data_IF_928058116865
#
_entry.id   IF_928058116865
#
_cell.length_a   1.000
_cell.length_b   1.000
_cell.length_c   1.000
_cell.angle_alpha   90.00
_cell.angle_beta   90.00
_cell.angle_gamma   90.00
#
_symmetry.space_group_name_H-M   'P 1'
#
loop_
_entity.id
_entity.type
_entity.pdbx_description
1 polymer ?
#
# COMPACT_ATOMS: atom_id res chain seq x y z
N UNK A 1 21.81 -19.26 -96.59
CA UNK A 1 23.93 -19.54 -96.24
C UNK A 1 23.77 -18.68 -94.51
N UNK A 2 23.59 -19.78 -93.61
CA UNK A 2 23.18 -19.18 -92.06
C UNK A 2 24.54 -19.02 -91.70
N UNK A 3 25.23 -18.50 -90.86
CA UNK A 3 26.12 -18.35 -89.92
C UNK A 3 25.31 -18.10 -88.43
N UNK A 4 25.82 -19.05 -87.60
CA UNK A 4 25.53 -19.10 -86.79
C UNK A 4 26.36 -18.75 -85.32
N UNK A 5 26.52 -17.41 -84.93
CA UNK A 5 27.42 -16.97 -83.63
C UNK A 5 26.94 -17.50 -82.19
N UNK A 6 27.58 -18.68 -81.80
CA UNK A 6 27.33 -19.12 -80.17
C UNK A 6 28.13 -18.07 -79.03
N UNK A 7 27.59 -17.28 -78.99
CA UNK A 7 27.85 -16.67 -77.30
C UNK A 7 28.34 -17.41 -76.38
N UNK A 8 28.96 -17.81 -75.71
CA UNK A 8 29.33 -18.56 -74.66
C UNK A 8 29.48 -17.66 -73.29
N UNK A 9 28.16 -17.38 -72.45
CA UNK A 9 28.12 -17.36 -71.30
C UNK A 9 28.91 -17.87 -70.17
N UNK A 10 30.22 -17.14 -69.79
CA UNK A 10 30.74 -18.07 -68.66
C UNK A 10 30.38 -17.16 -67.08
N UNK A 11 29.46 -18.06 -66.79
CA UNK A 11 29.16 -17.81 -65.26
C UNK A 11 29.65 -18.02 -64.44
N UNK A 12 30.48 -16.87 -64.00
CA UNK A 12 31.43 -17.15 -62.17
C UNK A 12 30.37 -17.65 -61.44
N UNK A 13 30.40 -18.55 -60.48
CA UNK A 13 29.68 -19.04 -59.47
C UNK A 13 30.26 -18.71 -58.39
N UNK A 14 30.36 -17.15 -57.51
CA UNK A 14 30.72 -16.59 -56.65
C UNK A 14 30.19 -17.68 -55.33
N UNK A 15 30.64 -18.89 -54.82
CA UNK A 15 30.48 -19.39 -53.50
C UNK A 15 30.49 -17.69 -52.30
N UNK A 16 29.39 -17.51 -51.76
CA UNK A 16 29.22 -16.70 -50.59
C UNK A 16 29.88 -17.44 -49.74
N UNK A 17 30.64 -17.50 -48.64
CA UNK A 17 30.83 -18.35 -47.52
C UNK A 17 30.40 -17.39 -46.62
N UNK A 18 28.83 -18.06 -45.92
CA UNK A 18 28.01 -17.49 -44.49
C UNK A 18 29.07 -18.60 -43.74
N UNK A 19 29.33 -17.30 -43.60
CA UNK A 19 30.50 -17.60 -41.85
C UNK A 19 29.33 -17.36 -40.65
N UNK A 20 28.62 -18.78 -40.69
CA UNK A 20 27.86 -19.19 -39.56
C UNK A 20 28.87 -18.96 -38.10
N UNK A 21 28.51 -17.90 -37.55
CA UNK A 21 29.13 -16.83 -36.26
C UNK A 21 28.50 -18.37 -35.35
N UNK A 22 28.73 -18.82 -34.33
CA UNK A 22 28.42 -19.54 -33.87
C UNK A 22 27.97 -18.70 -32.66
N UNK A 23 26.29 -18.48 -32.51
CA UNK A 23 25.71 -17.99 -31.21
C UNK A 23 26.08 -18.39 -30.30
N UNK A 24 26.75 -18.57 -29.61
CA UNK A 24 27.26 -19.51 -28.26
C UNK A 24 25.76 -19.03 -26.96
N UNK A 25 24.64 -20.10 -27.52
CA UNK A 25 23.60 -20.00 -26.20
C UNK A 25 24.11 -19.70 -24.81
N UNK A 26 24.93 -18.29 -24.38
CA UNK A 26 24.95 -18.31 -23.06
C UNK A 26 24.00 -18.78 -22.21
N UNK A 27 24.80 -20.37 -21.67
CA UNK A 27 23.03 -20.66 -20.18
C UNK A 27 23.18 -19.32 -19.38
N UNK A 28 21.75 -19.43 -19.59
CA UNK A 28 21.14 -18.35 -18.21
C UNK A 28 21.82 -18.12 -17.12
N UNK A 29 21.76 -17.58 -16.26
CA UNK A 29 22.07 -18.46 -14.90
C UNK A 29 20.96 -18.98 -14.56
N UNK A 30 21.30 -20.57 -13.75
CA UNK A 30 20.64 -21.41 -13.22
C UNK A 30 19.83 -21.10 -11.69
N UNK A 31 19.62 -19.18 -11.75
CA UNK A 31 19.46 -18.94 -10.58
C UNK A 31 18.60 -17.47 -10.63
N UNK A 32 17.46 -17.46 -11.39
CA UNK A 32 16.75 -15.94 -11.32
C UNK A 32 18.13 -14.70 -11.99
N UNK A 33 17.37 -13.61 -12.18
CA UNK A 33 17.90 -12.41 -12.73
C UNK A 33 18.44 -12.15 -11.60
N UNK A 34 19.31 -11.36 -12.46
CA UNK A 34 20.66 -10.75 -11.35
C UNK A 34 20.65 -9.48 -11.17
N UNK A 35 19.44 -8.60 -11.30
CA UNK A 35 18.62 -7.80 -10.81
C UNK A 35 16.94 -7.75 -10.76
N UNK A 36 16.24 -7.55 -9.76
CA UNK A 36 15.20 -7.07 -9.53
C UNK A 36 14.52 -5.79 -8.59
N UNK A 37 13.80 -4.82 -9.45
CA UNK A 37 13.32 -3.77 -8.97
C UNK A 37 11.84 -4.07 -8.54
N UNK A 38 11.81 -3.58 -7.50
CA UNK A 38 10.44 -2.89 -6.84
C UNK A 38 9.90 -1.85 -6.72
N UNK A 39 9.06 -1.44 -7.59
CA UNK A 39 8.47 -0.12 -7.58
C UNK A 39 6.78 0.28 -6.85
N UNK A 40 6.28 0.51 -5.77
CA UNK A 40 5.24 0.89 -5.12
C UNK A 40 4.56 2.00 -4.91
N UNK A 41 3.86 2.08 -6.14
CA UNK A 41 3.00 3.27 -6.59
C UNK A 41 1.69 3.40 -5.83
N UNK A 42 1.58 4.52 -4.11
CA UNK A 42 0.48 4.82 -3.61
C UNK A 42 -0.02 6.03 -3.63
N UNK A 43 -1.70 5.48 -3.41
CA UNK A 43 -2.13 6.72 -3.39
C UNK A 43 -3.10 6.42 -1.89
N UNK A 44 -2.14 7.95 -1.38
CA UNK A 44 -2.61 8.33 0.15
C UNK A 44 -3.65 9.50 0.48
N UNK A 45 -4.78 9.08 1.05
CA UNK A 45 -5.85 10.16 1.02
C UNK A 45 -6.88 10.03 2.63
N UNK A 46 -7.63 11.00 3.25
CA UNK A 46 -8.00 11.24 4.46
C UNK A 46 -7.04 11.68 5.51
N UNK A 47 -7.37 10.96 6.56
CA UNK A 47 -6.34 11.65 8.12
C UNK A 47 -4.44 11.47 7.39
N UNK A 48 -4.37 9.93 6.98
CA UNK A 48 -3.24 9.02 6.39
C UNK A 48 -2.81 10.44 6.04
N UNK A 49 -2.59 11.16 4.72
CA UNK A 49 -2.13 12.33 3.66
C UNK A 49 -2.20 13.46 4.11
N UNK A 50 -2.59 13.83 5.93
CA UNK A 50 -2.12 14.84 6.74
C UNK A 50 -0.96 14.58 7.45
N UNK A 51 -0.26 13.70 7.21
CA UNK A 51 0.96 13.32 7.86
C UNK A 51 1.28 12.38 9.19
N UNK A 52 0.15 12.11 9.14
CA UNK A 52 0.05 11.76 10.79
C UNK A 52 -0.09 11.81 12.14
N UNK A 53 -0.11 11.40 13.22
CA UNK A 53 0.47 12.34 14.15
C UNK A 53 -0.63 13.48 14.69
N UNK A 54 -0.05 14.48 15.65
CA UNK A 54 -0.45 15.63 16.44
C UNK A 54 -0.88 16.39 15.73
N UNK A 55 -0.29 16.56 14.42
CA UNK A 55 -0.35 17.97 13.65
C UNK A 55 -1.52 17.35 12.39
N UNK A 56 -1.84 15.73 12.47
CA UNK A 56 -2.80 15.95 12.02
C UNK A 56 -4.05 15.80 12.35
N UNK A 57 -4.24 15.42 13.80
CA UNK A 57 -5.09 15.45 14.35
C UNK A 57 -5.57 17.11 14.52
N UNK A 58 -4.85 17.95 15.12
CA UNK A 58 -5.34 19.32 15.21
C UNK A 58 -5.46 19.90 13.67
N UNK A 59 -5.08 19.52 12.41
CA UNK A 59 -5.40 20.23 11.10
C UNK A 59 -7.39 19.16 10.73
N UNK A 60 -7.49 18.42 11.46
CA UNK A 60 -8.83 18.21 11.98
C UNK A 60 -9.58 18.62 12.54
N UNK A 61 -9.12 18.97 13.47
CA UNK A 61 -10.33 20.10 15.07
C UNK A 61 -10.09 21.48 14.45
N UNK A 62 -9.03 22.14 13.82
CA UNK A 62 -9.73 23.34 13.04
C UNK A 62 -10.71 23.02 11.13
N UNK A 63 -10.91 22.28 11.44
CA UNK A 63 -11.65 22.43 9.78
C UNK A 63 -10.83 21.78 8.63
N UNK A 64 -9.67 21.64 8.67
CA UNK A 64 -8.65 20.93 7.84
C UNK A 64 -9.11 19.46 7.17
N UNK A 65 -10.05 18.94 7.19
CA UNK A 65 -9.83 17.50 7.58
C UNK A 65 -10.72 17.60 5.48
N UNK A 66 -10.27 17.88 4.80
CA UNK A 66 -10.55 17.42 3.46
C UNK A 66 -9.94 16.53 2.75
N UNK A 67 -10.10 16.92 1.59
CA UNK A 67 -9.52 16.22 0.69
C UNK A 67 -8.13 16.29 0.01
N UNK A 68 -7.48 16.14 1.29
CA UNK A 68 -6.24 15.79 1.16
C UNK A 68 -5.43 14.33 0.53
N UNK A 69 -4.79 14.86 -0.64
CA UNK A 69 -4.47 13.29 -1.54
C UNK A 69 -2.76 13.59 -1.46
N UNK A 70 -2.07 12.82 -1.12
CA UNK A 70 -0.66 12.40 -1.23
C UNK A 70 0.05 11.03 -1.95
N UNK A 71 0.23 11.24 -3.05
CA UNK A 71 1.30 10.19 -3.31
C UNK A 71 2.56 9.74 -2.83
N UNK A 72 2.35 8.15 -2.69
CA UNK A 72 3.66 7.62 -1.84
C UNK A 72 4.46 6.58 -3.24
N UNK A 73 5.71 7.06 -3.16
CA UNK A 73 6.31 5.97 -3.97
C UNK A 73 7.78 5.20 -3.42
N UNK A 74 7.64 4.17 -3.04
CA UNK A 74 8.70 3.42 -2.29
C UNK A 74 9.33 2.49 -3.82
N UNK A 75 10.49 2.47 -3.61
CA UNK A 75 11.70 1.69 -4.36
C UNK A 75 12.43 1.10 -4.22
N UNK A 76 12.83 -0.12 -4.18
CA UNK A 76 13.68 -1.36 -3.67
C UNK A 76 14.62 -2.13 -5.04
N UNK A 77 15.82 -1.98 -4.82
CA UNK A 77 16.41 -2.14 -5.85
C UNK A 77 17.64 -3.80 -5.56
N UNK A 78 17.19 -5.08 -5.65
CA UNK A 78 18.57 -5.93 -5.27
C UNK A 78 19.16 -6.63 -6.24
N UNK A 79 20.31 -6.71 -5.72
CA UNK A 79 20.91 -7.30 -7.46
C UNK A 79 21.81 -8.08 -6.46
N UNK A 80 22.25 -9.80 -7.27
CA UNK A 80 22.89 -10.21 -7.14
C UNK A 80 24.66 -10.37 -7.06
N UNK A 81 24.81 -8.74 -8.09
CA UNK A 81 26.28 -8.41 -8.19
C UNK A 81 26.87 -7.52 -6.29
N UNK A 82 27.85 -7.42 -6.81
CA UNK A 82 28.62 -6.11 -5.94
C UNK A 82 29.13 -5.43 -6.36
N UNK A 83 28.77 -4.05 -6.13
CA UNK A 83 29.32 -3.07 -6.61
C UNK A 83 30.88 -2.96 -7.42
N UNK A 84 31.04 -2.83 -8.46
CA UNK A 84 32.13 -2.17 -9.27
C UNK A 84 32.57 -0.68 -9.06
N UNK A 85 34.16 -0.64 -8.46
CA UNK A 85 34.80 0.46 -8.29
C UNK A 85 34.35 1.04 -7.11
N UNK A 86 33.78 1.05 -5.93
CA UNK A 86 33.94 1.21 -4.48
C UNK A 86 32.46 1.42 -4.08
N UNK A 87 31.62 2.12 -3.53
CA UNK A 87 30.61 2.03 -2.76
C UNK A 87 29.15 1.43 -3.60
N UNK A 88 28.48 1.43 -3.34
CA UNK A 88 27.13 0.80 -4.38
C UNK A 88 26.52 2.05 -4.47
N UNK A 89 26.30 2.10 -5.58
CA UNK A 89 25.65 3.53 -6.11
C UNK A 89 24.75 3.57 -7.18
N UNK A 90 22.92 3.27 -7.39
CA UNK A 90 22.27 3.48 -8.50
C UNK A 90 21.81 4.58 -8.32
N UNK A 91 21.06 4.50 -9.39
CA UNK A 91 19.94 5.78 -9.74
C UNK A 91 18.44 5.22 -10.69
N UNK A 92 17.25 5.59 -10.30
CA UNK A 92 16.44 5.74 -10.72
C UNK A 92 16.12 7.26 -11.77
N UNK A 93 16.23 7.47 -13.58
CA UNK A 93 15.70 8.43 -13.68
C UNK A 93 14.07 7.94 -14.19
N UNK A 94 13.56 8.97 -14.15
CA UNK A 94 12.03 9.28 -14.25
C UNK A 94 11.61 10.17 -15.22
N UNK A 95 10.42 9.87 -15.37
CA UNK A 95 10.07 11.10 -16.57
C UNK A 95 9.75 12.84 -15.83
N UNK A 96 9.58 13.49 -16.29
CA UNK A 96 9.15 14.85 -15.85
C UNK A 96 8.06 14.89 -14.78
N UNK A 97 7.10 14.13 -15.45
CA UNK A 97 5.68 14.11 -14.43
C UNK A 97 5.85 13.60 -13.04
N UNK A 98 6.99 12.87 -13.28
CA UNK A 98 7.17 12.23 -11.49
C UNK A 98 7.31 13.29 -10.70
N UNK A 99 7.88 14.48 -11.17
CA UNK A 99 7.70 15.90 -10.68
C UNK A 99 9.16 15.46 -9.25
N UNK A 100 10.15 14.85 -9.38
CA UNK A 100 11.43 13.96 -8.30
C UNK A 100 12.64 14.74 -8.74
N UNK A 101 12.80 15.43 -9.97
CA UNK A 101 14.11 16.21 -10.57
C UNK A 101 14.56 15.36 -11.18
N UNK A 102 15.45 15.20 -12.23
CA UNK A 102 16.22 13.96 -12.77
C UNK A 102 15.92 12.63 -12.70
N UNK A 103 16.72 12.17 -11.31
CA UNK A 103 16.95 11.04 -10.85
C UNK A 103 16.62 11.14 -9.24
N UNK A 104 16.22 9.98 -8.77
CA UNK A 104 16.43 9.42 -7.03
C UNK A 104 17.16 8.48 -7.05
N UNK A 105 18.19 8.84 -5.82
CA UNK A 105 19.62 7.81 -5.38
C UNK A 105 18.80 6.37 -4.82
N UNK A 106 18.96 5.50 -5.11
CA UNK A 106 18.61 4.31 -4.35
C UNK A 106 20.08 3.93 -3.31
N UNK A 107 19.67 4.31 -2.22
CA UNK A 107 20.57 4.23 -1.06
C UNK A 107 20.52 2.97 -0.08
N UNK A 108 21.80 2.40 -0.15
CA UNK A 108 22.08 0.97 0.80
C UNK A 108 21.84 1.62 2.37
N UNK A 109 20.65 0.86 2.88
CA UNK A 109 20.31 1.51 4.10
C UNK A 109 21.73 0.81 4.92
N UNK A 110 22.03 1.73 6.08
CA UNK A 110 22.95 1.52 6.88
C UNK A 110 22.07 0.20 8.09
N UNK A 111 22.55 -0.60 8.31
CA UNK A 111 22.43 -1.81 8.96
C UNK A 111 22.28 -1.58 10.65
N UNK A 112 21.71 -0.36 11.13
CA UNK A 112 21.58 -0.13 12.67
C UNK A 112 21.15 -1.37 13.30
N UNK A 113 21.76 -1.95 14.10
CA UNK A 113 21.78 -3.14 14.82
C UNK A 113 20.49 -2.17 16.51
N UNK A 114 19.29 -2.04 15.25
CA UNK A 114 18.22 -1.69 16.64
C UNK A 114 18.54 -2.48 17.92
N UNK A 115 17.80 -2.12 18.96
CA UNK A 115 17.49 -2.69 20.48
C UNK A 115 16.73 -3.85 20.07
N UNK A 116 16.99 -4.85 20.68
CA UNK A 116 16.37 -6.28 19.96
C UNK A 116 14.75 -6.09 20.62
N UNK A 117 14.06 -6.65 19.74
CA UNK A 117 12.21 -7.04 19.93
C UNK A 117 12.04 -5.93 20.96
N UNK A 118 11.82 -4.99 21.27
CA UNK A 118 10.81 -4.40 22.28
C UNK A 118 9.59 -4.06 21.95
N UNK A 119 8.29 -4.14 22.26
CA UNK A 119 6.89 -4.25 21.51
C UNK A 119 6.51 -2.79 21.80
N UNK A 120 6.06 -2.45 20.41
CA UNK A 120 5.93 -0.68 20.27
C UNK A 120 5.10 -0.24 21.76
N UNK A 121 5.76 0.40 22.51
CA UNK A 121 5.12 1.01 24.14
C UNK A 121 5.13 0.26 25.15
N UNK A 122 6.34 -0.43 25.07
CA UNK A 122 7.25 -1.57 26.48
C UNK A 122 8.34 -0.51 27.14
N UNK A 123 8.17 -0.12 28.08
CA UNK A 123 9.23 0.43 28.99
C UNK A 123 10.03 -0.32 29.26
N UNK A 124 11.18 -0.27 29.31
CA UNK A 124 12.04 -0.53 29.82
C UNK A 124 11.32 -1.50 31.47
N UNK A 125 11.42 -2.71 32.02
CA UNK A 125 11.13 -3.00 33.20
C UNK A 125 9.79 -3.60 33.69
N UNK A 126 8.43 -2.73 32.57
CA UNK A 126 7.60 -3.12 32.88
C UNK A 126 7.05 -4.22 32.26
N UNK A 127 6.16 -4.66 32.98
CA UNK A 127 5.25 -6.15 32.52
C UNK A 127 4.46 -5.59 31.13
N UNK A 128 4.03 -6.16 30.16
CA UNK A 128 3.19 -6.21 29.29
C UNK A 128 1.37 -6.41 30.53
N UNK A 129 0.73 -5.58 29.88
CA UNK A 129 -0.50 -5.24 30.49
C UNK A 129 -1.54 -5.30 29.37
N UNK A 130 -3.01 -5.06 29.62
CA UNK A 130 -3.78 -4.66 28.67
C UNK A 130 -4.34 -6.06 27.98
N UNK A 131 -5.17 -5.83 27.33
CA UNK A 131 -6.15 -7.23 26.53
C UNK A 131 -6.34 -6.55 25.01
N UNK A 132 -6.09 -7.04 23.63
CA UNK A 132 -6.90 -6.92 22.52
C UNK A 132 -7.54 -7.60 22.12
N UNK A 133 -8.87 -6.86 21.92
CA UNK A 133 -10.11 -7.65 21.42
C UNK A 133 -10.30 -7.56 19.88
N UNK A 134 -9.94 -8.80 19.46
CA UNK A 134 -10.42 -8.59 17.89
C UNK A 134 -11.15 -9.25 17.44
N UNK A 135 -12.04 -8.21 16.19
CA UNK A 135 -13.23 -8.72 16.06
C UNK A 135 -13.22 -8.80 14.49
N UNK A 136 -13.90 -9.45 13.54
CA UNK A 136 -14.35 -9.37 11.96
C UNK A 136 -15.21 -9.49 11.41
N UNK A 137 -15.75 -9.48 10.16
CA UNK A 137 -16.45 -9.32 9.10
C UNK A 137 -17.45 -7.79 9.31
N UNK A 138 -18.79 -7.42 8.28
CA UNK A 138 -19.17 -6.54 7.78
C UNK A 138 -20.60 -7.27 8.49
N UNK A 139 -21.27 -6.30 9.12
CA UNK A 139 -23.14 -6.75 9.50
C UNK A 139 -22.81 -5.83 10.80
N UNK A 140 -24.23 -5.54 11.22
CA UNK A 140 -24.66 -4.94 12.34
C UNK A 140 -24.26 -5.42 13.09
N UNK A 141 -24.30 -6.62 13.64
CA UNK A 141 -23.53 -7.31 14.78
C UNK A 141 -22.67 -8.58 14.51
N UNK A 142 -21.93 -8.78 15.58
CA UNK A 142 -20.65 -9.62 15.39
C UNK A 142 -21.01 -11.38 15.25
N UNK A 143 -20.97 -12.13 14.64
CA UNK A 143 -20.58 -13.45 14.47
C UNK A 143 -20.49 -14.11 16.05
N UNK A 144 -20.97 -15.31 16.58
CA UNK A 144 -20.82 -16.04 17.25
C UNK A 144 -19.20 -16.52 17.84
N UNK A 145 -18.58 -16.27 18.89
CA UNK A 145 -17.41 -16.37 19.59
C UNK A 145 -16.34 -14.98 19.20
N UNK A 146 -17.07 -14.06 18.92
CA UNK A 146 -16.28 -12.94 18.68
C UNK A 146 -16.70 -11.64 20.37
N UNK A 147 -15.70 -10.85 20.54
CA UNK A 147 -14.41 -11.22 20.14
C UNK A 147 -13.66 -12.37 20.53
N UNK A 148 -12.22 -12.52 19.87
CA UNK A 148 -11.16 -12.89 20.56
C UNK A 148 -10.29 -12.25 21.11
N UNK A 149 -9.96 -12.38 22.69
CA UNK A 149 -9.67 -11.47 24.00
C UNK A 149 -8.22 -11.91 23.75
N UNK A 150 -6.93 -11.09 23.48
CA UNK A 150 -5.47 -11.45 23.98
C UNK A 150 -5.30 -10.48 25.04
N UNK A 151 -4.82 -11.47 25.81
CA UNK A 151 -4.18 -10.89 26.81
C UNK A 151 -3.25 -10.87 26.98
N UNK A 152 -1.86 -9.73 27.21
CA UNK A 152 -0.65 -9.42 27.00
C UNK A 152 -0.42 -10.42 28.59
N UNK A 153 -0.54 -10.13 29.67
CA UNK A 153 -0.26 -10.57 30.91
C UNK A 153 0.09 -12.34 30.75
N UNK A 154 -1.32 -12.75 30.00
CA UNK A 154 -0.89 -14.12 30.23
C UNK A 154 0.06 -14.57 28.70
N UNK A 155 0.55 -13.65 27.52
CA UNK A 155 1.39 -13.91 26.76
C UNK A 155 2.78 -13.70 27.26
N UNK A 156 2.85 -12.95 27.89
CA UNK A 156 4.31 -12.83 28.44
C UNK A 156 4.44 -13.99 29.38
N UNK A 157 3.60 -14.41 30.28
CA UNK A 157 3.79 -15.97 30.76
C UNK A 157 3.94 -17.62 29.20
N UNK A 158 4.04 -16.96 27.98
CA UNK A 158 3.96 -18.63 26.96
C UNK A 158 2.52 -18.43 26.91
N UNK A 159 1.41 -17.92 27.37
CA UNK A 159 0.07 -18.61 27.30
C UNK A 159 -0.54 -18.30 26.11
N UNK A 160 -0.13 -18.72 25.04
CA UNK A 160 -0.71 -18.04 23.80
C UNK A 160 -2.48 -18.80 23.41
N UNK A 161 -3.48 -17.70 23.47
CA UNK A 161 -4.72 -18.11 22.83
C UNK A 161 -4.57 -19.02 21.26
N UNK A 162 -5.57 -19.92 21.67
CA UNK A 162 -5.63 -20.64 20.58
C UNK A 162 -6.04 -19.83 19.34
N UNK A 163 -4.78 -20.29 18.00
CA UNK A 163 -5.33 -19.65 16.89
C UNK A 163 -4.90 -18.27 16.89
N UNK A 164 -4.33 -17.92 17.54
CA UNK A 164 -4.24 -16.40 17.53
C UNK A 164 -3.33 -15.73 15.95
N UNK A 165 -2.44 -16.55 15.34
CA UNK A 165 -2.21 -15.85 14.00
C UNK A 165 -3.43 -15.83 13.22
N UNK A 166 -2.99 -15.45 12.22
CA UNK A 166 -3.78 -15.87 11.18
C UNK A 166 -3.36 -16.88 10.62
N UNK A 167 -4.17 -17.56 9.36
CA UNK A 167 -3.73 -18.84 9.16
C UNK A 167 -2.43 -19.00 7.83
N UNK A 168 -2.92 -17.29 7.35
CA UNK A 168 -2.36 -17.00 5.87
C UNK A 168 -1.41 -15.94 6.36
N UNK A 169 0.20 -16.66 6.17
CA UNK A 169 1.06 -15.44 6.32
C UNK A 169 1.54 -15.15 4.78
N UNK A 170 1.32 -13.56 4.33
CA UNK A 170 1.99 -13.32 2.97
C UNK A 170 3.14 -13.08 3.41
N UNK A 171 4.29 -13.34 2.16
CA UNK A 171 5.41 -12.75 2.67
C UNK A 171 5.32 -11.97 1.35
N UNK A 172 6.29 -10.74 1.98
CA UNK A 172 6.73 -9.82 0.69
C UNK A 172 8.15 -10.85 0.21
N UNK A 173 7.47 -10.66 -1.44
CA UNK A 173 8.35 -11.73 -2.48
C UNK A 173 9.59 -10.11 -3.17
N UNK A 174 9.64 -8.96 -2.47
CA UNK A 174 10.29 -7.79 -2.98
C UNK A 174 11.83 -7.86 -2.54
N UNK A 175 12.82 -7.73 -3.26
CA UNK A 175 13.94 -7.22 -2.99
C UNK A 175 14.53 -7.06 -1.56
N UNK A 176 15.06 -7.52 -0.53
CA UNK A 176 15.69 -7.02 0.53
C UNK A 176 17.25 -7.16 0.70
N UNK A 177 17.57 -6.47 1.66
CA UNK A 177 19.29 -6.79 2.52
C UNK A 177 19.08 -8.19 2.81
N UNK A 178 18.56 -9.15 3.17
CA UNK A 178 18.93 -10.31 3.42
C UNK A 178 18.64 -11.36 2.19
N UNK A 179 17.95 -10.80 0.96
CA UNK A 179 17.62 -12.11 -0.41
C UNK A 179 18.64 -11.24 -1.27
N UNK A 180 19.19 -10.33 -0.99
CA UNK A 180 20.34 -9.37 -2.25
C UNK A 180 21.87 -9.06 -1.60
N UNK A 181 22.78 -9.44 -2.82
CA UNK A 181 24.02 -9.41 -2.15
C UNK A 181 24.11 -7.33 -2.21
N UNK A 182 23.42 -6.97 -3.05
CA UNK A 182 23.69 -5.61 -2.95
C UNK A 182 22.06 -5.02 -2.79
N UNK A 183 21.45 -4.10 -2.07
CA UNK A 183 20.28 -3.61 -2.19
C UNK A 183 20.39 -2.00 -1.79
N UNK A 184 19.39 -1.24 -2.55
CA UNK A 184 19.19 -0.27 -2.52
C UNK A 184 17.86 -0.11 -2.78
N UNK A 185 17.36 1.32 -1.68
CA UNK A 185 16.10 1.40 -1.47
C UNK A 185 15.75 3.23 -1.66
N UNK A 186 14.87 3.24 -1.83
CA UNK A 186 14.14 4.95 -1.54
C UNK A 186 12.62 4.85 -1.60
N UNK A 187 11.86 5.98 -0.41
CA UNK A 187 12.49 7.06 -0.39
C UNK A 187 13.47 7.18 1.22
N UNK A 188 14.35 7.66 0.70
CA UNK A 188 15.80 8.34 1.57
C UNK A 188 15.61 9.85 2.46
N UNK A 189 16.33 9.73 3.19
CA UNK A 189 16.10 11.38 3.79
C UNK A 189 16.85 12.70 2.46
N UNK A 190 16.71 12.43 1.43
CA UNK A 190 16.65 13.66 0.47
C UNK A 190 16.23 14.77 0.32
N UNK A 191 14.86 14.53 1.18
CA UNK A 191 13.73 15.98 1.64
C UNK A 191 12.85 15.55 0.54
N UNK A 192 12.78 14.90 -0.33
CA UNK A 192 12.01 14.76 -2.27
C UNK A 192 10.80 14.17 -1.44
N UNK A 193 9.51 14.77 -1.65
CA UNK A 193 8.21 13.99 -1.67
C UNK A 193 7.61 14.00 -3.34
N UNK A 194 6.52 12.91 -3.15
CA UNK A 194 5.85 12.59 -4.21
C UNK A 194 4.50 13.49 -3.83
N UNK A 195 4.66 14.39 -5.00
CA UNK A 195 3.09 15.32 -4.98
C UNK A 195 1.92 14.36 -5.46
N UNK A 196 1.24 15.49 -4.61
CA UNK A 196 -0.63 14.64 -5.25
C UNK A 196 -0.48 14.83 -7.20
N UNK A 197 -0.06 15.64 -7.72
CA UNK A 197 0.09 16.08 -9.66
C UNK A 197 0.78 15.36 -9.69
N UNK A 198 1.69 14.23 -9.36
CA UNK A 198 2.79 13.57 -9.93
C UNK A 198 2.41 12.10 -10.54
N UNK A 199 3.00 12.31 -11.96
CA UNK A 199 2.58 10.83 -12.49
C UNK A 199 3.56 9.97 -13.01
N UNK A 200 3.57 9.10 -13.29
CA UNK A 200 4.50 7.92 -13.45
C UNK A 200 4.60 7.56 -15.07
N UNK A 201 3.70 7.82 -15.26
CA UNK A 201 3.46 7.69 -16.95
C UNK A 201 4.61 7.70 -17.40
N UNK A 202 5.41 7.09 -18.96
CA UNK A 202 6.60 7.18 -19.58
C UNK A 202 7.64 6.20 -19.11
N UNK A 203 8.43 6.90 -20.02
CA UNK A 203 9.93 6.05 -20.06
C UNK A 203 10.73 6.22 -18.72
N UNK A 204 11.52 5.15 -17.68
CA UNK A 204 12.07 5.05 -17.01
C UNK A 204 13.22 4.66 -17.01
N UNK A 205 14.34 4.74 -16.40
CA UNK A 205 15.71 4.09 -16.15
C UNK A 205 16.22 3.56 -14.99
N UNK A 206 16.85 2.63 -14.77
CA UNK A 206 17.76 2.16 -13.73
C UNK A 206 19.02 2.00 -13.85
N UNK A 207 20.07 2.83 -13.40
CA UNK A 207 21.37 2.51 -13.80
C UNK A 207 22.16 2.63 -12.72
N UNK A 208 23.62 1.86 -12.41
CA UNK A 208 23.94 1.81 -11.26
C UNK A 208 25.58 1.12 -11.72
N UNK A 209 26.18 0.38 -10.56
CA UNK A 209 27.34 -0.02 -10.42
C UNK A 209 27.38 -1.71 -9.86
N UNK A 210 26.32 -2.14 -9.61
CA UNK A 210 26.16 -3.50 -8.89
C UNK A 210 24.25 -3.98 -10.12
N UNK A 211 24.04 -3.41 -10.82
CA UNK A 211 22.94 -3.49 -11.44
C UNK A 211 23.11 -3.79 -12.93
N UNK A 212 22.64 -4.93 -14.07
CA UNK A 212 22.26 -4.22 -15.39
C UNK A 212 21.57 -2.89 -15.79
N UNK A 213 21.91 -2.11 -16.44
CA UNK A 213 20.62 -0.94 -16.91
C UNK A 213 19.59 -1.46 -17.36
N UNK A 214 17.94 -0.80 -16.60
CA UNK A 214 17.14 -1.35 -16.98
C UNK A 214 16.46 -0.08 -17.39
N UNK A 215 15.98 -0.28 -18.77
CA UNK A 215 15.04 0.35 -19.40
C UNK A 215 13.48 0.18 -19.58
N UNK A 216 12.63 0.95 -19.39
CA UNK A 216 11.24 0.45 -19.05
C UNK A 216 10.27 1.35 -19.37
N UNK A 217 8.94 1.65 -19.47
CA UNK A 217 8.12 2.50 -19.62
C UNK A 217 6.50 1.53 -19.03
N UNK A 218 6.18 2.84 -18.14
CA UNK A 218 5.09 2.46 -17.12
C UNK A 218 3.40 3.18 -18.06
N UNK A 219 2.62 2.47 -18.26
CA UNK A 219 1.37 2.75 -18.79
C UNK A 219 0.66 2.98 -17.88
N UNK A 220 0.93 2.63 -16.61
CA UNK A 220 -0.40 2.90 -15.63
C UNK A 220 0.57 4.27 -14.50
N UNK A 221 -0.57 4.77 -13.76
CA UNK A 221 -0.40 5.89 -13.22
C UNK A 221 -0.50 5.52 -11.57
N UNK A 222 -0.53 6.25 -10.71
CA UNK A 222 -1.28 6.51 -9.23
C UNK A 222 -3.00 6.25 -9.32
N UNK A 223 -3.19 5.11 -8.76
CA UNK A 223 -4.79 5.03 -8.58
C UNK A 223 -5.19 5.94 -7.79
N UNK A 224 -6.55 6.37 -8.56
CA UNK A 224 -7.72 7.70 -8.12
C UNK A 224 -7.77 7.17 -6.63
N UNK A 225 -7.70 8.60 -5.65
CA UNK A 225 -8.10 8.75 -4.53
C UNK A 225 -9.23 7.76 -3.64
N UNK A 226 -9.12 7.25 -2.53
CA UNK A 226 -10.68 6.47 -1.84
C UNK A 226 -10.58 7.92 -1.14
N UNK A 227 -12.06 8.10 -0.53
CA UNK A 227 -12.94 8.44 -0.08
C UNK A 227 -13.94 7.37 0.75
N UNK A 228 -13.88 8.21 1.98
CA UNK A 228 -15.15 6.79 2.92
C UNK A 228 -15.73 8.15 4.13
N UNK A 229 -16.95 7.47 3.77
CA UNK A 229 -17.89 8.26 4.56
C UNK A 229 -18.69 7.65 5.65
N UNK A 230 -18.70 7.14 6.69
CA UNK A 230 -19.37 6.63 8.11
C UNK A 230 -20.73 7.06 8.77
N UNK A 231 -21.96 6.11 8.46
CA UNK A 231 -22.80 6.69 8.94
C UNK A 231 -23.17 5.80 10.29
N UNK A 232 -24.17 5.75 11.35
CA UNK A 232 -24.30 5.44 12.04
C UNK A 232 -25.62 4.84 12.13
N UNK A 233 -25.69 3.72 12.36
CA UNK A 233 -27.10 2.81 12.41
C UNK A 233 -28.02 2.72 13.22
N UNK A 234 -29.10 2.55 13.36
CA UNK A 234 -29.86 2.46 14.76
C UNK A 234 -29.71 1.40 15.71
N UNK A 235 -28.93 0.34 15.53
CA UNK A 235 -28.50 -0.69 16.15
C UNK A 235 -27.20 -0.38 16.64
N UNK A 236 -26.61 0.87 16.38
CA UNK A 236 -25.07 1.30 17.06
C UNK A 236 -24.27 0.81 16.12
N UNK A 237 -24.25 0.05 14.72
CA UNK A 237 -23.27 0.09 13.85
C UNK A 237 -22.89 1.11 13.40
N UNK A 238 -21.96 1.02 12.63
CA UNK A 238 -21.65 2.33 11.49
C UNK A 238 -21.66 1.57 10.12
N UNK A 239 -22.07 1.79 9.22
CA UNK A 239 -21.90 1.69 7.35
C UNK A 239 -20.12 2.58 7.36
N UNK A 240 -19.68 2.09 6.99
CA UNK A 240 -18.81 2.67 6.20
C UNK A 240 -18.86 2.19 4.74
N UNK A 241 -19.12 3.50 3.74
CA UNK A 241 -19.34 3.53 2.23
C UNK A 241 -17.43 4.43 1.57
N UNK A 242 -17.89 3.54 0.83
CA UNK A 242 -16.40 4.53 -0.38
C UNK A 242 -17.08 4.64 -1.79
N UNK A 243 -15.92 5.50 -2.63
CA UNK A 243 -15.97 5.57 -3.80
C UNK A 243 -15.85 4.27 -4.53
N UNK A 244 -15.86 4.13 -5.71
CA UNK A 244 -15.77 3.03 -6.42
C UNK A 244 -13.94 3.16 -6.85
N UNK A 245 -12.91 2.72 -7.07
CA UNK A 245 -11.82 3.16 -7.59
C UNK A 245 -11.25 2.02 -8.69
N UNK A 246 -11.24 2.58 -10.08
CA UNK A 246 -10.81 2.56 -10.86
C UNK A 246 -9.39 1.61 -10.70
N UNK A 247 -10.01 0.50 -11.33
CA UNK A 247 -8.51 -0.98 -11.70
C UNK A 247 -8.29 -1.48 -10.18
N UNK A 248 -9.49 -1.56 -9.47
CA UNK A 248 -9.65 -1.98 -7.74
C UNK A 248 -9.47 -3.32 -7.92
N UNK A 249 -8.52 -4.57 -7.75
CA UNK A 249 -8.86 -6.24 -7.33
C UNK A 249 -9.40 -6.55 -6.41
N UNK A 250 -9.36 -5.22 -5.06
CA UNK A 250 -10.21 -5.66 -3.90
C UNK A 250 -10.35 -4.74 -2.75
N UNK A 251 -10.67 -5.05 -1.89
CA UNK A 251 -10.77 -4.30 -0.91
C UNK A 251 -10.54 -4.68 0.52
N UNK A 252 -9.94 -3.51 1.97
CA UNK A 252 -9.64 -4.48 2.87
C UNK A 252 -9.92 -3.20 3.31
N UNK A 253 -10.58 -3.20 4.55
CA UNK A 253 -10.68 -2.49 5.57
C UNK A 253 -10.43 -2.75 7.54
N UNK A 254 -9.84 -2.45 7.77
CA UNK A 254 -9.17 -2.57 9.55
C UNK A 254 -9.34 -1.30 9.99
N UNK A 255 -9.72 -1.80 11.58
CA UNK A 255 -9.87 -0.66 12.65
C UNK A 255 -8.96 -0.99 14.04
N UNK A 256 -8.22 0.07 14.00
CA UNK A 256 -7.48 -0.07 15.35
C UNK A 256 -8.17 0.94 16.48
N UNK A 257 -7.90 0.62 17.44
CA UNK A 257 -9.22 1.85 18.90
C UNK A 257 -7.96 1.31 19.98
N UNK A 258 -8.14 2.26 20.95
CA UNK A 258 -7.63 2.01 22.10
C UNK A 258 -8.68 2.90 23.59
N UNK A 259 -8.60 2.69 24.61
CA UNK A 259 -8.48 3.14 25.83
C UNK A 259 -7.56 2.97 26.82
N UNK A 260 -6.96 4.23 27.06
CA UNK A 260 -5.93 4.84 27.56
C UNK A 260 -6.46 5.06 29.34
N UNK A 261 -5.38 3.92 30.00
CA UNK A 261 -5.60 3.67 31.25
C UNK A 261 -4.71 4.90 32.08
N UNK A 262 -5.00 4.76 33.39
CA UNK A 262 -4.49 5.74 34.27
C UNK A 262 -2.56 5.96 34.38
N UNK A 263 -2.30 7.11 33.80
CA UNK A 263 -0.44 7.03 33.59
C UNK A 263 0.12 6.49 32.00
N UNK A 264 -1.22 7.12 31.14
CA UNK A 264 -1.06 7.23 29.93
C UNK A 264 -0.57 5.23 28.99
N UNK A 265 -0.93 4.75 29.80
CA UNK A 265 -0.91 3.31 29.12
C UNK A 265 -2.37 2.95 28.77
N UNK A 266 -1.89 1.74 27.40
CA UNK A 266 -3.29 1.48 26.26
C UNK A 266 -3.76 0.01 27.52
N UNK A 267 -4.96 0.53 27.91
CA UNK A 267 -5.32 -0.79 28.75
C UNK A 267 -6.43 -1.69 28.31
N UNK A 268 -7.33 -1.30 27.21
CA UNK A 268 -7.78 -2.38 25.84
C UNK A 268 -7.35 -1.46 25.05
N UNK A 269 -7.50 -2.32 23.99
CA UNK A 269 -7.25 -2.27 22.89
C UNK A 269 -8.58 -2.85 22.14
N UNK A 270 -9.50 -2.49 20.90
CA UNK A 270 -10.13 -3.14 19.54
C UNK A 270 -9.10 -2.70 18.53
N UNK A 271 -9.17 -4.38 17.79
CA UNK A 271 -8.91 -4.26 16.25
C UNK A 271 -10.28 -4.66 15.68
N UNK A 272 -10.69 -4.61 14.62
CA UNK A 272 -11.48 -4.87 13.44
C UNK A 272 -10.80 -5.17 12.09
N UNK A 273 -11.44 -5.90 11.07
CA UNK A 273 -11.24 -6.34 9.94
C UNK A 273 -12.12 -6.44 9.07
N UNK A 274 -12.35 -6.26 8.13
CA UNK A 274 -13.75 -6.40 7.12
C UNK A 274 -13.72 -7.53 6.31
N UNK A 275 -12.50 -8.60 6.76
CA UNK A 275 -12.14 -9.79 6.40
C UNK A 275 -13.66 -11.02 7.33
N UNK A 276 -13.84 -11.79 6.38
CA UNK A 276 -15.23 -12.98 6.32
C UNK A 276 -14.29 -13.90 7.87
N UNK A 277 -13.02 -13.83 7.59
CA UNK A 277 -12.52 -15.26 9.42
C UNK A 277 -11.42 -13.71 10.09
N UNK A 278 -11.38 -14.62 10.90
CA UNK A 278 -10.28 -13.86 12.14
C UNK A 278 -9.17 -13.46 11.46
N UNK A 279 -8.33 -12.06 11.08
CA UNK A 279 -7.54 -11.91 10.49
C UNK A 279 -6.04 -11.13 11.38
N UNK A 280 -4.89 -11.70 12.09
CA UNK A 280 -4.13 -10.70 12.97
C UNK A 280 -3.16 -11.52 12.40
N UNK A 281 -1.94 -10.57 12.10
CA UNK A 281 -0.87 -10.38 11.71
C UNK A 281 -0.97 -10.92 10.22
N UNK A 282 0.43 -11.25 9.21
CA UNK A 282 -0.08 -12.20 7.93
C UNK A 282 0.00 -11.34 6.89
N UNK A 283 1.05 -9.71 6.72
CA UNK A 283 0.88 -8.81 5.76
C UNK A 283 -0.30 -8.69 5.15
N UNK A 284 -1.22 -8.88 5.66
CA UNK A 284 -2.68 -8.54 4.93
C UNK A 284 -2.36 -6.92 4.67
N UNK A 285 -1.59 -5.94 5.12
CA UNK A 285 -1.26 -4.40 5.14
C UNK A 285 -0.61 -3.98 4.21
N UNK A 286 0.56 -5.30 3.48
CA UNK A 286 1.94 -5.25 2.70
C UNK A 286 1.06 -5.07 1.16
N UNK A 287 2.28 -4.97 0.42
CA UNK A 287 1.70 -4.81 -1.16
C UNK A 287 1.47 -6.01 -1.88
N UNK A 288 0.10 -5.95 -2.44
CA UNK A 288 -0.40 -7.69 -2.14
C UNK A 288 -0.51 -7.94 -4.14
N UNK A 289 0.09 -8.71 -4.34
CA UNK A 289 -0.21 -9.18 -6.19
C UNK A 289 -1.34 -9.29 -6.26
N UNK A 290 -2.04 -9.11 -7.60
CA UNK A 290 -3.64 -9.56 -7.97
C UNK A 290 -3.89 -10.40 -7.97
N UNK A 291 -2.91 -11.89 -7.95
CA UNK A 291 -2.82 -13.27 -7.80
C UNK A 291 -3.07 -13.65 -6.23
N UNK A 292 -1.97 -12.63 -5.65
CA UNK A 292 -2.98 -13.13 -3.75
C UNK A 292 -4.06 -12.89 -3.87
N UNK A 293 -4.51 -11.32 -4.19
CA UNK A 293 -6.18 -10.47 -4.01
C UNK A 293 -6.71 -11.55 -3.97
N UNK A 294 -6.85 -11.45 -5.66
CA UNK A 294 -7.81 -13.32 -6.04
C UNK A 294 -8.11 -14.26 -4.91
N UNK A 295 -7.12 -14.76 -4.36
CA UNK A 295 -7.28 -15.83 -3.82
C UNK A 295 -8.23 -15.33 -2.33
N UNK A 296 -7.66 -13.95 -1.74
CA UNK A 296 -8.17 -13.58 -0.52
C UNK A 296 -9.71 -13.07 -0.91
N UNK A 297 -9.55 -13.04 -2.02
CA UNK A 297 -11.25 -12.56 -2.29
C UNK A 297 -11.95 -14.09 -2.52
N UNK A 298 -11.40 -14.52 -3.08
CA UNK A 298 -12.01 -16.20 -3.47
C UNK A 298 -12.83 -16.73 -1.97
N UNK A 299 -11.03 -16.11 -0.84
CA UNK A 299 -11.55 -17.05 0.56
C UNK A 299 -12.58 -16.05 1.53
N UNK A 300 -13.15 -14.82 0.50
CA UNK A 300 -13.82 -13.93 1.81
C UNK A 300 -12.41 -13.34 2.65
N UNK A 301 -11.69 -12.99 2.69
CA UNK A 301 -10.57 -12.44 3.55
C UNK A 301 -10.63 -10.94 2.98
N UNK A 302 -10.56 -10.68 1.92
CA UNK A 302 -10.68 -9.37 1.08
C UNK A 302 -11.85 -9.29 0.43
N UNK A 303 -12.90 -7.96 0.50
CA UNK A 303 -14.05 -7.60 -0.34
C UNK A 303 -13.73 -7.48 -1.76
N UNK A 304 -14.59 -8.03 -2.33
CA UNK A 304 -14.64 -8.04 -4.03
C UNK A 304 -14.24 -6.84 -4.42
N UNK A 305 -13.77 -6.33 -6.11
CA UNK A 305 -13.43 -4.96 -6.53
C UNK A 305 -14.82 -4.02 -6.55
N UNK A 306 -15.92 -4.75 -6.54
CA UNK A 306 -17.53 -4.10 -7.00
C UNK A 306 -18.11 -3.64 -5.49
N UNK A 307 -17.31 -3.83 -4.50
CA UNK A 307 -18.21 -3.71 -3.22
C UNK A 307 -17.43 -2.16 -2.59
N UNK A 308 -18.67 -1.74 -2.36
CA UNK A 308 -18.53 -0.31 -2.20
C UNK A 308 -19.08 0.04 -0.51
N UNK A 309 -19.15 -0.56 0.33
CA UNK A 309 -19.76 -0.80 1.30
C UNK A 309 -19.49 -1.97 2.60
N UNK A 310 -19.33 -1.50 3.95
CA UNK A 310 -19.01 -2.57 4.70
C UNK A 310 -19.93 -2.03 6.28
N UNK A 311 -20.43 -2.43 6.84
CA UNK A 311 -21.34 -2.43 8.35
C UNK A 311 -20.18 -3.02 9.19
N UNK A 312 -19.77 -2.22 10.26
CA UNK A 312 -18.47 -2.40 10.88
C UNK A 312 -19.59 -2.60 12.44
N UNK A 313 -19.44 -3.82 13.25
CA UNK A 313 -20.50 -4.00 13.75
C UNK A 313 -20.64 -3.42 14.96
N UNK A 314 -22.08 -3.28 15.93
CA UNK A 314 -21.77 -2.49 17.02
C UNK A 314 -21.00 -2.79 18.34
N UNK A 315 -20.67 -4.32 18.11
CA UNK A 315 -20.34 -4.27 19.32
C UNK A 315 -18.38 -4.14 19.49
N UNK A 316 -18.20 -3.64 18.00
CA UNK A 316 -16.48 -3.08 17.80
C UNK A 316 -16.54 -1.44 18.54
N UNK A 317 -17.54 -0.69 18.36
CA UNK A 317 -17.80 0.24 19.41
C UNK A 317 -18.44 0.73 20.18
N UNK A 318 -18.99 -0.51 20.74
CA UNK A 318 -19.29 -0.97 22.31
C UNK A 318 -18.04 -1.42 22.58
N UNK A 319 -16.88 -1.84 22.37
CA UNK A 319 -15.58 -1.99 23.08
C UNK A 319 -15.33 -1.14 23.79
N UNK A 320 -15.36 -0.01 23.85
CA UNK A 320 -15.12 1.38 24.70
C UNK A 320 -14.05 2.45 24.22
N UNK A 321 -13.68 2.50 23.50
CA UNK A 321 -12.23 2.59 23.13
C UNK A 321 -12.43 4.21 23.21
N UNK A 322 -11.21 5.09 23.65
CA UNK A 322 -11.46 6.92 23.47
C UNK A 322 -11.21 7.53 22.11
N UNK A 323 -10.47 6.27 21.25
CA UNK A 323 -9.63 7.25 20.47
C UNK A 323 -10.10 5.28 19.06
N UNK A 324 -10.63 5.45 17.95
CA UNK A 324 -10.58 4.48 16.56
C UNK A 324 -9.86 5.19 15.55
N UNK A 325 -9.25 4.59 14.85
CA UNK A 325 -8.24 4.62 13.69
C UNK A 325 -8.59 4.11 12.27
N UNK A 326 -9.31 3.99 11.47
CA UNK A 326 -9.56 3.30 10.58
C UNK A 326 -8.97 3.29 9.26
N UNK A 327 -8.28 2.58 8.52
CA UNK A 327 -7.71 2.29 7.26
C UNK A 327 -8.21 1.33 6.18
N UNK A 328 -8.73 1.81 5.15
CA UNK A 328 -9.17 1.40 3.76
C UNK A 328 -8.46 1.64 2.75
N UNK A 329 -8.31 -0.04 2.69
CA UNK A 329 -6.97 0.16 1.23
C UNK A 329 -7.73 -0.72 0.30
N UNK A 330 -7.57 -0.19 -1.09
CA UNK A 330 -8.17 -0.46 -2.41
C UNK A 330 -6.73 -1.17 -3.13
N UNK A 331 -6.46 -2.22 -3.11
CA UNK A 331 -5.59 -3.13 -3.99
C UNK A 331 -5.60 -3.01 -5.67
N UNK A 332 -4.13 -2.82 -6.34
CA UNK A 332 -4.16 -2.55 -7.49
C UNK A 332 -3.47 -3.80 -8.38
N UNK A 333 -3.73 -3.18 -9.43
CA UNK A 333 -2.95 -3.72 -10.58
C UNK A 333 -1.38 -4.04 -10.54
N UNK A 334 -0.73 -5.14 -11.30
CA UNK A 334 0.78 -5.03 -11.25
C UNK A 334 1.39 -5.10 -12.70
N UNK A 335 2.02 -4.29 -13.13
CA UNK A 335 3.11 -4.54 -14.26
C UNK A 335 4.14 -4.82 -13.77
N UNK A 336 4.56 -6.08 -14.89
CA UNK A 336 5.88 -6.86 -14.47
C UNK A 336 6.57 -6.64 -16.05
N UNK A 337 7.70 -6.10 -15.57
CA UNK A 337 8.46 -5.95 -17.13
C UNK A 337 9.74 -6.41 -16.92
N UNK A 338 10.12 -7.40 -18.13
CA UNK A 338 11.29 -8.16 -18.14
C UNK A 338 12.38 -7.69 -19.43
N UNK A 339 13.69 -7.99 -18.82
CA UNK A 339 14.95 -8.00 -19.45
C UNK A 339 14.54 -8.39 -21.44
N UNK A 340 14.08 -9.26 -20.95
CA UNK A 340 13.58 -10.58 -22.49
C UNK A 340 12.11 -11.34 -22.38
N UNK A 341 11.33 -11.16 -23.48
CA UNK A 341 10.57 -12.07 -23.21
C UNK A 341 10.52 -13.15 -22.79
N UNK A 342 9.27 -13.74 -22.19
CA UNK A 342 8.99 -15.08 -21.82
C UNK A 342 9.41 -15.83 -22.74
N UNK A 343 9.91 -17.13 -22.69
CA UNK A 343 10.10 -17.92 -24.15
C UNK A 343 8.55 -18.40 -24.15
N UNK A 344 8.17 -19.12 -25.24
CA UNK A 344 6.79 -19.53 -25.54
C UNK A 344 6.93 -21.32 -24.89
N UNK A 345 7.75 -21.78 -25.35
CA UNK A 345 8.06 -22.85 -24.30
C UNK A 345 8.86 -22.82 -22.60
N UNK A 346 7.92 -23.29 -21.47
CA UNK A 346 7.92 -23.01 -20.43
C UNK A 346 9.55 -23.69 -20.09
N UNK A 347 9.94 -24.80 -20.54
CA UNK A 347 11.37 -25.99 -20.67
C UNK A 347 12.28 -25.07 -21.41
N UNK A 348 12.04 -23.90 -21.86
CA UNK A 348 12.99 -22.80 -22.42
C UNK A 348 14.03 -22.36 -21.53
N UNK A 349 15.20 -22.11 -21.86
CA UNK A 349 16.34 -21.22 -20.55
C UNK A 349 15.50 -19.82 -21.06
N UNK A 350 15.39 -18.97 -19.97
CA UNK A 350 14.92 -18.16 -19.69
C UNK A 350 16.24 -17.06 -19.66
N UNK A 351 16.90 -16.35 -20.49
CA UNK A 351 17.85 -15.39 -20.37
C UNK A 351 17.24 -14.34 -20.13
N UNK A 352 17.16 -14.32 -18.21
CA UNK A 352 16.51 -13.30 -17.59
C UNK A 352 17.78 -11.92 -16.93
N UNK A 353 17.83 -10.93 -17.59
CA UNK A 353 18.91 -10.68 -16.33
C UNK A 353 18.29 -9.40 -15.52
N UNK A 354 17.20 -8.69 -15.72
CA UNK A 354 16.45 -7.89 -14.62
C UNK A 354 14.97 -7.78 -14.85
N UNK A 355 14.51 -8.09 -13.44
CA UNK A 355 12.75 -8.00 -14.00
C UNK A 355 12.80 -6.83 -13.23
N UNK A 356 11.63 -5.88 -13.43
CA UNK A 356 10.89 -4.54 -12.64
C UNK A 356 9.49 -5.47 -13.03
N UNK A 357 9.13 -5.23 -11.36
CA UNK A 357 7.32 -4.77 -10.85
C UNK A 357 7.11 -3.87 -10.27
N UNK A 358 6.13 -3.53 -10.85
CA UNK A 358 5.26 -2.07 -9.73
C UNK A 358 3.95 -2.48 -9.67
N UNK A 359 3.84 -2.38 -8.64
CA UNK A 359 2.28 -2.36 -7.94
C UNK A 359 1.35 -1.31 -7.23
N UNK A 360 0.27 -1.15 -7.82
CA UNK A 360 -0.38 -0.23 -7.43
C UNK A 360 -1.54 -0.40 -6.21
N UNK A 361 -1.81 0.73 -5.21
CA UNK A 361 -2.78 0.64 -4.10
C UNK A 361 -3.52 1.78 -4.13
N UNK A 362 -4.51 2.17 -3.32
CA UNK A 362 -4.90 3.42 -2.81
C UNK A 362 -5.33 2.78 -1.54
N UNK A 363 -5.07 3.75 -0.67
CA UNK A 363 -5.30 3.57 0.49
C UNK A 363 -6.18 5.09 1.14
N UNK A 364 -7.11 5.13 2.06
CA UNK A 364 -7.84 6.26 2.69
C UNK A 364 -7.91 5.70 4.10
N UNK A 365 -7.47 6.56 5.59
CA UNK A 365 -7.71 6.51 6.42
C UNK A 365 -8.61 7.56 7.35
N UNK A 366 -9.24 6.96 7.99
CA UNK A 366 -10.32 8.03 8.82
C UNK A 366 -9.94 7.86 10.58
N UNK A 367 -11.01 8.54 11.14
CA UNK A 367 -10.68 8.58 12.48
C UNK A 367 -12.41 8.84 13.23
N UNK A 368 -12.44 7.83 14.45
CA UNK A 368 -13.93 8.03 14.65
C UNK A 368 -13.41 8.64 16.58
N UNK A 369 -13.62 9.44 16.39
CA UNK A 369 -13.36 9.88 17.70
C UNK A 369 -15.03 9.60 18.32
N UNK A 370 -15.12 9.17 19.88
CA UNK A 370 -16.76 9.01 20.73
C UNK A 370 -16.81 10.75 20.73
N UNK A 371 -18.01 10.95 20.79
CA UNK A 371 -18.59 12.12 21.41
C UNK A 371 -18.39 13.13 19.98
N UNK A 372 -17.55 13.17 19.43
CA UNK A 372 -17.35 14.58 18.20
C UNK A 372 -18.41 13.96 17.45
N UNK A 373 -18.58 12.97 17.10
CA UNK A 373 -19.93 12.63 16.03
C UNK A 373 -20.73 12.90 16.31
N UNK A 374 -21.51 12.76 17.28
CA UNK A 374 -22.34 13.28 18.25
C UNK A 374 -22.58 14.36 18.28
N UNK A 375 -22.07 15.29 17.97
CA UNK A 375 -22.05 16.93 18.29
C UNK A 375 -22.30 17.55 16.97
N UNK A 376 -21.59 17.07 15.55
CA UNK A 376 -22.25 17.28 14.31
C UNK A 376 -23.35 16.74 13.74
N UNK A 377 -23.73 15.79 14.44
CA UNK A 377 -25.09 15.26 13.49
C UNK A 377 -26.12 16.29 14.92
N UNK A 378 -25.77 16.60 15.89
CA UNK A 378 -27.02 17.84 16.40
C UNK A 378 -26.60 19.00 16.26
N UNK A 379 -25.82 19.20 15.64
CA UNK A 379 -25.49 20.76 14.91
C UNK A 379 -26.14 20.74 13.59
N UNK A 380 -26.66 19.61 12.60
CA UNK A 380 -27.19 19.68 11.21
C UNK A 380 -28.53 19.67 11.33
N UNK A 381 -29.63 19.55 12.60
CA UNK A 381 -30.62 19.88 12.76
C UNK A 381 -30.91 21.49 12.72
N UNK A 382 -31.61 21.82 11.99
CA UNK A 382 -32.29 23.37 11.81
C UNK A 382 -32.84 23.43 13.02
N UNK A 383 -32.77 24.33 13.86
CA UNK A 383 -32.91 24.85 14.80
C UNK A 383 -34.01 25.60 14.88
N UNK A 384 -35.71 25.20 14.63
CA UNK A 384 -36.60 25.89 14.85
C UNK A 384 -36.61 26.77 15.60
N UNK A 385 -36.49 28.04 15.31
CA UNK A 385 -36.26 29.38 15.73
C UNK A 385 -37.87 29.31 16.34
N UNK A 386 -38.51 29.13 17.32
CA UNK A 386 -39.68 29.84 17.56
C UNK A 386 -39.80 31.89 17.39
N UNK A 387 -40.88 32.08 16.29
CA UNK A 387 -40.97 33.52 16.22
C UNK A 387 -41.14 34.13 17.79
N UNK A 388 -40.31 34.99 18.49
CA UNK A 388 -40.48 36.04 18.93
C UNK A 388 -41.66 37.32 19.01
N UNK A 389 -42.68 37.29 19.39
CA UNK A 389 -43.72 38.01 18.81
C UNK A 389 -42.98 39.53 17.95
N UNK A 390 -43.90 40.49 17.55
CA UNK A 390 -43.97 41.65 16.79
C UNK A 390 -42.63 42.89 16.87
N UNK A 391 -41.96 42.81 17.95
CA UNK A 391 -40.56 43.69 18.70
C UNK A 391 -39.02 43.36 18.13
N UNK A 392 -39.04 41.79 17.50
CA UNK A 392 -37.97 41.43 16.82
C UNK A 392 -37.22 41.67 15.83
N UNK A 393 -38.27 42.22 14.46
CA UNK A 393 -37.67 42.70 13.76
C UNK A 393 -36.94 43.31 12.70
N UNK A 394 -36.60 44.37 14.03
CA UNK A 394 -35.79 45.82 13.88
C UNK A 394 -34.06 45.84 14.30
N UNK A 395 -34.10 44.19 14.77
CA UNK A 395 -32.74 43.87 15.11
C UNK A 395 -31.80 43.21 14.56
N UNK A 396 -32.44 42.59 13.64
CA UNK A 396 -31.45 41.54 13.03
C UNK A 396 -30.82 41.68 12.00
N UNK A 397 -30.46 43.33 11.60
CA UNK A 397 -29.96 43.88 10.04
C UNK A 397 -28.49 44.60 10.32
N UNK A 398 -28.25 44.25 11.84
CA UNK A 398 -26.52 44.54 11.90
C UNK A 398 -25.83 43.98 12.81
N UNK A 399 -26.16 43.03 12.75
CA UNK A 399 -25.41 41.58 13.41
C UNK A 399 -26.16 40.28 13.12
N UNK A 400 -24.72 40.31 11.82
CA UNK A 400 -24.81 38.11 11.21
C UNK A 400 -24.42 37.69 12.24
N UNK A 401 -25.49 36.69 13.27
CA UNK A 401 -25.42 36.16 14.02
C UNK A 401 -26.97 35.01 13.95
N UNK A 402 -27.25 34.28 14.27
CA UNK A 402 -27.95 33.30 13.99
C UNK A 402 -28.89 33.18 14.98
N UNK A 403 -29.96 32.70 15.14
CA UNK A 403 -31.05 32.76 15.78
C UNK A 403 -30.78 33.71 17.62
#
# INVERSE_FOLDING_TARGET
MAINRRLVFTGGIGIVALVAIPVLAQRGPTGGPVARYDVRAGTVSGFAAMGGGMSGAMSMAFGGGGDRVQHELLLRLGSSQAPTGGAAKADHFMPAGAKLGKSVALVTPVQERGPADQLPGQRDGQKPSGRLLVFWGCGEHVPKGQPVVIDFAKLSLGQMPPGMWSVKVLRDLGPTLQNSKTFGRWPTEDGKTVKASSSLIGAHRVAGNYTPEMAFALTQDFMAPLKTTTTQNASGSNLLSWNAVPSATGYLAFLFGGKMAAGGQMGEMVMWTSSASRQFGGGLSDWLTPGQVAGLVRDRTVMTPTTTGCTIPAEVRGAGADFRMGTLTAFGPEEDVFSAPRPADPKAAWNLQWTVRVRHRSTTSWMDLPGMNDQAAQQGQPKKCKPKGLGGLLGAVVAGGGC
#
